data_IF_381046618430
#
_entry.id   IF_381046618430
#
_cell.length_a   1.000
_cell.length_b   1.000
_cell.length_c   1.000
_cell.angle_alpha   90.00
_cell.angle_beta   90.00
_cell.angle_gamma   90.00
#
_symmetry.space_group_name_H-M   'P 1'
#
loop_
_entity.id
_entity.type
_entity.pdbx_description
1 polymer ?
#
# COMPACT_ATOMS: atom_id res chain seq x y z
N UNK A 1 -15.36 -8.34 7.34
CA UNK A 1 -15.49 -10.09 7.16
C UNK A 1 -14.50 -10.11 5.51
N UNK A 2 -13.77 -11.05 5.57
CA UNK A 2 -13.37 -11.87 4.57
C UNK A 2 -13.40 -12.82 4.46
N UNK A 3 -13.58 -13.30 2.83
CA UNK A 3 -13.88 -14.66 2.72
C UNK A 3 -12.97 -14.83 1.40
N UNK A 4 -12.02 -15.78 1.64
CA UNK A 4 -11.12 -16.46 0.35
C UNK A 4 -11.39 -17.40 -0.42
N UNK A 5 -11.65 -17.63 -1.42
CA UNK A 5 -11.69 -19.48 -2.22
C UNK A 5 -10.79 -19.34 -3.24
N UNK A 6 -9.64 -20.51 -3.36
CA UNK A 6 -8.95 -20.62 -4.21
C UNK A 6 -9.34 -22.00 -5.06
N UNK A 7 -9.99 -22.08 -6.55
CA UNK A 7 -10.17 -22.74 -7.36
C UNK A 7 -8.78 -23.56 -7.95
N UNK A 8 -8.58 -24.99 -8.19
CA UNK A 8 -7.68 -25.17 -8.77
C UNK A 8 -8.12 -25.64 -10.22
N UNK A 9 -7.56 -24.71 -11.53
CA UNK A 9 -7.99 -25.09 -13.03
C UNK A 9 -7.22 -26.33 -13.46
N UNK A 10 -6.15 -26.53 -13.23
CA UNK A 10 -5.20 -27.54 -13.41
C UNK A 10 -4.01 -27.64 -12.49
N UNK A 11 -2.66 -27.65 -13.23
CA UNK A 11 -1.19 -28.00 -12.64
C UNK A 11 -0.82 -26.67 -12.26
N UNK A 12 -1.20 -25.64 -13.04
CA UNK A 12 -0.19 -24.19 -13.82
C UNK A 12 -1.00 -23.48 -13.56
N UNK A 13 -2.60 -23.24 -13.17
CA UNK A 13 -3.58 -22.22 -13.26
C UNK A 13 -4.36 -22.66 -12.19
N UNK A 14 -4.99 -21.43 -11.32
CA UNK A 14 -5.81 -21.28 -10.51
C UNK A 14 -6.77 -19.89 -10.49
N UNK A 15 -7.87 -20.28 -10.01
CA UNK A 15 -8.43 -18.96 -9.91
C UNK A 15 -8.80 -18.70 -8.45
N UNK A 16 -8.65 -17.09 -7.89
CA UNK A 16 -8.67 -16.70 -6.87
C UNK A 16 -9.67 -15.94 -6.43
N UNK A 17 -10.71 -15.96 -5.88
CA UNK A 17 -11.60 -14.73 -5.50
C UNK A 17 -11.33 -14.04 -3.59
N UNK A 18 -11.76 -13.02 -3.70
CA UNK A 18 -11.78 -12.84 -2.48
C UNK A 18 -13.42 -11.56 -1.96
N UNK A 19 -14.22 -12.29 -1.20
CA UNK A 19 -15.28 -11.77 -1.01
C UNK A 19 -15.30 -11.06 0.27
N UNK A 20 -15.66 -9.26 0.08
CA UNK A 20 -15.61 -8.73 1.07
C UNK A 20 -16.75 -8.01 2.17
N UNK A 21 -16.81 -8.03 3.13
CA UNK A 21 -18.24 -7.49 3.81
C UNK A 21 -17.65 -6.69 4.90
N UNK A 22 -18.34 -5.27 4.72
CA UNK A 22 -18.29 -3.89 5.41
C UNK A 22 -19.24 -3.84 6.53
N UNK A 23 -18.87 -3.65 7.25
CA UNK A 23 -20.42 -3.15 8.30
C UNK A 23 -19.99 -2.00 9.29
N UNK A 24 -20.72 -0.83 9.01
CA UNK A 24 -20.72 0.02 9.87
C UNK A 24 -21.54 0.51 10.83
N UNK A 25 -21.05 0.22 12.27
CA UNK A 25 -21.47 -0.18 13.48
C UNK A 25 -22.38 1.73 13.88
N UNK A 26 -21.85 2.81 13.47
CA UNK A 26 -22.15 4.13 13.65
C UNK A 26 -22.85 4.73 12.78
N UNK A 27 -24.02 4.29 12.57
CA UNK A 27 -24.82 5.40 11.37
C UNK A 27 -25.90 4.36 10.63
N UNK A 28 -26.93 4.85 9.57
CA UNK A 28 -27.56 4.49 8.82
C UNK A 28 -26.78 3.59 8.00
N UNK A 29 -26.59 2.32 7.96
CA UNK A 29 -25.72 0.76 7.30
C UNK A 29 -26.10 1.12 5.57
N UNK A 30 -24.58 1.60 5.81
CA UNK A 30 -24.35 0.83 4.16
C UNK A 30 -24.01 -0.49 4.50
N UNK A 31 -24.82 -1.72 4.17
CA UNK A 31 -23.96 -2.94 4.14
C UNK A 31 -23.62 -3.20 2.94
N UNK A 32 -22.40 -3.45 2.29
CA UNK A 32 -22.05 -3.89 1.31
C UNK A 32 -21.17 -4.66 1.16
N UNK A 33 -21.67 -5.79 0.50
CA UNK A 33 -20.68 -7.13 0.17
C UNK A 33 -20.53 -6.89 -1.15
N UNK A 34 -19.01 -7.58 -1.56
CA UNK A 34 -18.30 -6.89 -3.29
C UNK A 34 -17.34 -8.08 -3.00
N UNK A 35 -17.13 -8.04 -4.64
CA UNK A 35 -15.77 -9.40 -4.96
C UNK A 35 -14.72 -7.83 -4.82
N UNK A 36 -13.76 -8.10 -3.71
CA UNK A 36 -12.24 -7.43 -3.27
C UNK A 36 -11.70 -7.91 -4.29
N UNK A 37 -11.29 -8.96 -4.28
CA UNK A 37 -10.30 -9.62 -5.36
C UNK A 37 -10.61 -10.85 -6.42
N UNK A 38 -11.15 -10.40 -7.29
CA UNK A 38 -11.30 -11.77 -8.34
C UNK A 38 -10.16 -11.72 -9.74
N UNK A 39 -9.61 -13.00 -9.35
CA UNK A 39 -8.31 -13.05 -10.69
C UNK A 39 -7.98 -14.53 -11.51
N UNK A 40 -7.16 -14.79 -12.28
CA UNK A 40 -7.07 -15.86 -12.59
C UNK A 40 -5.33 -16.07 -12.83
N UNK A 41 -4.52 -16.56 -12.63
CA UNK A 41 -3.01 -16.75 -12.15
C UNK A 41 -2.59 -18.51 -12.98
N UNK A 42 -2.26 -17.90 -14.11
CA UNK A 42 -0.54 -19.01 -14.39
C UNK A 42 0.60 -18.53 -14.20
N UNK A 43 1.09 -20.04 -14.27
CA UNK A 43 2.92 -20.00 -13.74
C UNK A 43 3.14 -20.84 -14.81
N UNK A 44 4.19 -20.15 -15.07
CA UNK A 44 4.93 -20.86 -16.61
C UNK A 44 6.45 -21.39 -15.45
N UNK A 45 6.85 -22.84 -15.60
CA UNK A 45 7.34 -24.07 -14.90
C UNK A 45 7.91 -22.79 -13.58
N UNK A 46 7.45 -22.00 -12.55
CA UNK A 46 7.83 -22.13 -11.48
C UNK A 46 8.75 -20.25 -11.15
N UNK A 47 8.86 -19.86 -12.55
CA UNK A 47 9.85 -18.59 -12.74
C UNK A 47 9.08 -17.86 -13.60
N UNK A 48 8.00 -17.91 -13.95
CA UNK A 48 7.08 -16.76 -14.70
C UNK A 48 5.82 -17.29 -14.31
N UNK A 49 5.53 -15.89 -14.31
CA UNK A 49 3.71 -15.81 -14.20
C UNK A 49 3.04 -14.78 -14.31
N UNK A 50 1.60 -15.30 -15.09
CA UNK A 50 0.82 -14.29 -15.67
C UNK A 50 -0.53 -14.05 -14.45
N UNK A 51 -1.02 -12.83 -13.83
CA UNK A 51 -2.25 -12.76 -13.47
C UNK A 51 -3.31 -11.87 -14.33
N UNK A 52 -4.46 -12.06 -14.38
CA UNK A 52 -5.30 -11.67 -15.39
C UNK A 52 -6.66 -11.33 -13.86
N UNK A 53 -7.17 -10.06 -13.95
CA UNK A 53 -8.19 -9.71 -13.40
C UNK A 53 -7.93 -8.50 -12.57
N UNK A 54 -8.63 -8.47 -11.43
CA UNK A 54 -8.32 -7.96 -9.98
C UNK A 54 -7.76 -8.72 -8.78
N UNK A 55 -6.52 -7.67 -8.91
CA UNK A 55 -5.59 -8.32 -8.01
C UNK A 55 -4.83 -7.64 -6.90
N UNK A 56 -4.77 -7.91 -5.99
CA UNK A 56 -3.89 -7.21 -4.54
C UNK A 56 -2.73 -6.38 -5.26
N UNK A 57 -2.92 -5.43 -5.03
CA UNK A 57 -1.15 -4.61 -5.00
C UNK A 57 -0.47 -3.87 -4.15
N UNK A 58 0.90 -4.12 -3.84
CA UNK A 58 1.61 -3.64 -2.79
C UNK A 58 2.51 -2.72 -3.39
N UNK A 59 2.34 -1.36 -3.31
CA UNK A 59 3.60 -0.55 -3.58
C UNK A 59 4.66 -0.43 -2.33
N UNK A 60 6.08 -0.19 -2.62
CA UNK A 60 7.17 0.39 -1.82
C UNK A 60 6.84 -0.86 -0.30
N UNK A 61 8.04 -0.65 0.40
CA UNK A 61 8.30 -1.26 1.60
C UNK A 61 7.37 -1.02 3.01
N UNK A 62 6.50 0.38 2.59
CA UNK A 62 5.93 0.98 3.88
C UNK A 62 4.52 0.60 3.08
N UNK A 63 3.99 0.72 1.95
CA UNK A 63 2.78 0.45 1.71
C UNK A 63 1.99 2.01 1.87
N UNK A 64 3.33 3.19 1.17
CA UNK A 64 2.68 4.49 1.58
C UNK A 64 2.44 4.64 0.30
N UNK A 65 2.64 4.24 -0.64
CA UNK A 65 2.24 4.56 -2.57
C UNK A 65 1.31 4.03 -2.77
N UNK A 66 1.03 2.82 -2.58
CA UNK A 66 -0.16 2.21 -3.14
C UNK A 66 -0.54 0.35 -2.28
N UNK A 67 -1.66 0.47 -1.51
CA UNK A 67 -2.07 -0.96 -1.18
C UNK A 67 -3.72 -0.84 -0.98
N UNK A 68 -3.82 -1.54 -2.54
CA UNK A 68 -5.38 -1.96 -2.56
C UNK A 68 -5.51 -2.68 -4.20
N UNK A 69 -6.18 -2.88 -4.95
CA UNK A 69 -6.55 -3.60 -5.58
C UNK A 69 -6.39 -3.00 -7.29
N UNK A 70 -5.82 -3.45 -8.31
CA UNK A 70 -5.49 -3.10 -9.35
C UNK A 70 -6.36 -4.19 -10.20
N UNK A 71 -7.20 -3.57 -10.97
CA UNK A 71 -7.58 -4.26 -12.29
C UNK A 71 -6.47 -4.64 -13.55
N UNK A 72 -6.39 -5.24 -13.86
CA UNK A 72 -5.54 -5.17 -14.80
C UNK A 72 -5.04 -6.94 -15.50
N UNK A 73 -3.82 -6.79 -16.07
CA UNK A 73 -2.99 -7.95 -16.58
C UNK A 73 -1.82 -7.74 -15.88
N UNK A 74 -0.77 -8.64 -14.96
CA UNK A 74 0.39 -8.67 -14.34
C UNK A 74 1.07 -9.76 -15.25
N UNK A 75 1.85 -9.84 -15.33
CA UNK A 75 3.46 -10.66 -15.50
C UNK A 75 4.34 -10.61 -15.21
N UNK A 76 4.30 -11.86 -14.28
CA UNK A 76 5.76 -12.10 -13.32
C UNK A 76 6.82 -12.68 -13.74
N UNK A 77 7.97 -12.15 -13.03
CA UNK A 77 9.43 -13.08 -13.76
C UNK A 77 9.84 -13.12 -12.09
N UNK A 78 11.39 -13.97 -11.67
CA UNK A 78 11.55 -14.57 -11.10
C UNK A 78 11.64 -15.24 -9.92
N UNK A 79 11.94 -14.58 -8.69
CA UNK A 79 12.53 -15.58 -7.04
C UNK A 79 12.15 -14.43 -6.48
N UNK A 80 11.68 -15.27 -5.09
CA UNK A 80 11.93 -14.33 -3.62
C UNK A 80 12.73 -13.57 -3.52
N UNK A 81 14.29 -13.84 -4.26
CA UNK A 81 15.29 -12.71 -4.28
C UNK A 81 15.34 -11.63 -5.03
N UNK A 82 14.66 -12.36 -6.34
CA UNK A 82 14.73 -11.19 -7.22
C UNK A 82 13.67 -11.51 -8.10
N UNK A 83 12.57 -10.77 -8.00
CA UNK A 83 11.57 -10.73 -9.06
C UNK A 83 11.40 -9.49 -9.69
N UNK A 84 10.67 -9.44 -10.89
CA UNK A 84 10.13 -8.51 -11.91
C UNK A 84 8.76 -8.31 -12.34
N UNK A 85 8.14 -7.59 -12.37
CA UNK A 85 6.35 -7.13 -12.79
C UNK A 85 6.82 -6.47 -13.71
N UNK A 86 5.68 -6.45 -14.94
CA UNK A 86 5.54 -6.01 -15.82
C UNK A 86 3.76 -5.53 -16.14
N UNK A 87 2.89 -4.77 -15.85
CA UNK A 87 1.40 -5.01 -15.84
C UNK A 87 1.28 -3.38 -16.71
N UNK A 88 0.09 -3.33 -17.12
CA UNK A 88 -0.85 -2.51 -17.79
C UNK A 88 -2.74 -2.72 -17.20
N UNK A 89 -2.98 -1.75 -16.46
CA UNK A 89 -4.60 -1.82 -15.81
C UNK A 89 -4.75 -0.66 -14.84
N UNK A 90 -6.18 -0.71 -14.04
CA UNK A 90 -6.11 0.55 -13.35
C UNK A 90 -6.31 0.00 -11.85
N UNK A 91 -5.35 0.97 -11.27
CA UNK A 91 -5.50 1.76 -9.90
C UNK A 91 -7.24 1.70 -9.34
N UNK A 92 -7.21 0.59 -8.12
CA UNK A 92 -9.17 0.54 -7.84
C UNK A 92 -9.36 2.09 -6.84
N UNK A 93 -8.52 1.69 -6.21
CA UNK A 93 -8.31 3.25 -5.23
C UNK A 93 -7.78 4.31 -5.08
N UNK A 94 -6.90 5.22 -4.51
CA UNK A 94 -6.59 6.25 -4.25
C UNK A 94 -6.38 7.23 -5.71
N UNK A 95 -5.39 8.33 -5.78
CA UNK A 95 -5.36 8.94 -7.44
C UNK A 95 -4.36 8.70 -7.78
N UNK A 96 -3.86 8.97 -9.15
CA UNK A 96 -2.91 8.84 -10.21
C UNK A 96 -3.14 10.03 -10.65
N UNK A 97 -2.37 11.24 -10.43
CA UNK A 97 -1.84 12.48 -11.36
C UNK A 97 -3.16 13.54 -10.83
N UNK A 98 -3.88 13.73 -12.22
CA UNK A 98 -4.85 14.54 -12.17
C UNK A 98 -6.24 13.26 -13.05
N UNK A 99 -5.99 12.36 -12.44
CA UNK A 99 -7.29 11.22 -13.07
C UNK A 99 -8.31 12.00 -11.96
N UNK A 100 -9.49 12.27 -12.19
CA UNK A 100 -10.83 12.62 -11.26
C UNK A 100 -11.78 11.15 -11.51
N UNK A 101 -11.87 10.31 -11.53
CA UNK A 101 -12.74 8.97 -11.36
C UNK A 101 -11.25 8.01 -11.55
N UNK A 102 -12.41 6.58 -11.39
CA UNK A 102 -11.75 5.46 -11.27
C UNK A 102 -11.52 4.79 -12.32
N UNK A 103 -12.38 5.25 -13.19
CA UNK A 103 -12.15 4.42 -14.67
C UNK A 103 -10.70 5.40 -15.45
N UNK A 104 -10.75 6.32 -15.18
CA UNK A 104 -9.08 7.22 -15.56
C UNK A 104 -7.92 6.55 -15.13
N UNK A 105 -7.75 6.07 -13.92
CA UNK A 105 -6.64 4.90 -13.60
C UNK A 105 -5.53 4.43 -14.05
N UNK A 106 -6.08 4.55 -15.32
CA UNK A 106 -5.35 3.22 -16.34
C UNK A 106 -3.78 3.80 -16.32
N UNK A 107 -2.80 2.81 -15.99
CA UNK A 107 -1.07 3.00 -15.89
C UNK A 107 -0.52 1.89 -16.51
N UNK A 108 0.29 1.71 -16.77
CA UNK A 108 1.66 0.88 -17.05
C UNK A 108 1.96 0.80 -15.90
N UNK A 109 2.83 -0.38 -15.16
CA UNK A 109 3.65 -0.63 -14.12
C UNK A 109 4.49 -1.15 -14.32
N UNK A 110 5.79 -1.09 -14.12
CA UNK A 110 6.95 -1.89 -14.08
C UNK A 110 7.74 -1.75 -12.35
N UNK A 111 8.21 -2.70 -12.00
CA UNK A 111 8.63 -2.77 -10.72
C UNK A 111 9.83 -4.15 -10.84
N UNK A 112 10.86 -3.92 -10.00
CA UNK A 112 11.98 -4.81 -9.83
C UNK A 112 11.58 -4.72 -7.73
N UNK A 113 11.57 -6.27 -7.22
CA UNK A 113 11.92 -6.40 -5.78
C UNK A 113 12.35 -7.69 -5.57
N UNK A 114 12.41 -7.76 -4.31
CA UNK A 114 12.96 -8.74 -3.35
C UNK A 114 13.26 -8.70 -2.45
N UNK A 115 14.03 -9.50 -1.66
CA UNK A 115 14.63 -10.35 -0.43
C UNK A 115 15.70 -10.77 -0.43
N UNK A 116 17.02 -10.20 0.47
CA UNK A 116 17.85 -11.00 0.22
C UNK A 116 18.84 -10.48 2.15
N UNK A 117 18.84 -12.15 2.70
CA UNK A 117 19.11 -11.99 4.12
C UNK A 117 18.22 -11.00 5.02
N UNK A 118 18.74 -10.03 5.50
CA UNK A 118 17.59 -9.14 6.20
C UNK A 118 17.42 -7.73 5.56
N UNK A 119 17.65 -7.59 3.92
CA UNK A 119 17.39 -6.85 3.37
C UNK A 119 16.27 -7.38 2.27
N UNK A 120 15.39 -6.30 2.42
CA UNK A 120 14.03 -6.04 1.19
C UNK A 120 13.96 -4.91 0.44
N UNK A 121 13.77 -4.77 -0.67
CA UNK A 121 13.95 -3.56 -1.62
C UNK A 121 12.82 -4.04 -2.52
N UNK A 122 12.77 -2.64 -3.60
CA UNK A 122 11.83 -2.61 -4.43
C UNK A 122 12.29 -1.40 -4.95
N UNK A 123 12.07 -1.48 -6.47
CA UNK A 123 12.09 -0.06 -7.47
C UNK A 123 10.84 -0.09 -8.41
N UNK A 124 10.18 0.68 -8.54
CA UNK A 124 8.93 1.21 -9.06
C UNK A 124 8.80 2.41 -10.31
N UNK A 125 8.00 1.78 -11.35
CA UNK A 125 7.72 3.28 -12.47
C UNK A 125 6.06 2.90 -12.54
N UNK A 126 5.69 4.25 -12.95
CA UNK A 126 3.98 4.17 -12.87
C UNK A 126 3.93 5.17 -13.93
N UNK A 127 3.59 4.80 -15.42
CA UNK A 127 2.99 5.30 -16.45
C UNK A 127 1.51 5.52 -16.55
N UNK A 128 1.46 6.44 -16.17
CA UNK A 128 -0.39 6.87 -16.83
C UNK A 128 -0.63 7.40 -17.83
N UNK A 129 -2.14 7.66 -18.69
CA UNK A 129 -1.76 8.50 -19.79
C UNK A 129 -1.33 9.89 -19.66
N UNK A 130 -0.70 10.62 -20.68
CA UNK A 130 -0.37 11.58 -20.67
C UNK A 130 -1.75 12.98 -19.90
N UNK A 131 -2.21 12.26 -20.48
CA UNK A 131 -3.93 14.10 -19.98
C UNK A 131 -3.91 14.01 -18.05
N UNK A 132 -3.20 12.78 -17.55
CA UNK A 132 -3.31 12.60 -16.04
C UNK A 132 -1.81 12.79 -15.38
N UNK A 133 -0.68 13.37 -15.43
CA UNK A 133 0.19 13.74 -15.39
C UNK A 133 1.08 13.12 -14.28
N UNK A 134 1.17 12.02 -15.06
CA UNK A 134 1.76 10.68 -14.00
C UNK A 134 2.65 9.98 -14.67
N UNK A 135 3.92 10.19 -13.96
CA UNK A 135 4.78 9.50 -14.21
C UNK A 135 5.54 9.51 -13.16
N UNK A 136 5.41 8.20 -12.32
CA UNK A 136 5.64 8.19 -10.76
C UNK A 136 6.88 6.75 -10.88
N UNK A 137 7.92 7.63 -10.40
CA UNK A 137 8.88 6.56 -10.28
C UNK A 137 9.62 6.42 -8.42
N UNK A 138 9.85 5.51 -8.20
CA UNK A 138 10.41 5.15 -6.60
C UNK A 138 11.29 4.34 -6.42
N UNK A 139 11.18 4.13 -5.17
CA UNK A 139 12.04 3.00 -4.46
C UNK A 139 12.05 3.05 -3.01
N UNK A 140 11.94 1.27 -2.31
CA UNK A 140 11.85 1.46 -1.05
C UNK A 140 13.14 0.12 -0.93
N UNK A 141 13.55 0.35 0.51
CA UNK A 141 14.02 0.25 1.67
C UNK A 141 13.78 -0.59 2.72
N UNK A 142 13.70 -1.80 2.99
CA UNK A 142 13.64 -2.54 4.47
C UNK A 142 14.68 -3.28 5.02
N UNK A 143 15.76 -2.67 5.84
CA UNK A 143 16.99 -3.21 6.08
C UNK A 143 17.07 -4.05 7.64
N UNK A 144 17.14 -5.33 8.15
CA UNK A 144 17.29 -5.51 9.85
C UNK A 144 18.40 -4.78 9.69
N UNK A 145 18.99 -4.25 11.09
CA UNK A 145 20.40 -3.42 11.48
C UNK A 145 20.58 -4.83 12.94
N UNK A 146 19.77 -5.06 13.22
CA UNK A 146 19.87 -6.36 14.42
C UNK A 146 18.71 -7.36 13.97
N UNK A 147 18.59 -8.44 15.01
CA UNK A 147 17.32 -9.31 14.69
C UNK A 147 16.13 -8.89 15.28
N UNK A 148 15.85 -7.48 15.95
CA UNK A 148 14.80 -6.84 16.22
C UNK A 148 14.73 -5.57 15.83
N UNK A 149 15.87 -4.73 14.83
CA UNK A 149 15.66 -3.67 14.75
C UNK A 149 15.86 -3.29 13.26
N UNK A 150 14.52 -3.14 12.49
CA UNK A 150 14.09 -2.79 10.82
C UNK A 150 14.76 -1.01 10.80
N UNK A 151 15.30 -0.79 9.61
CA UNK A 151 15.65 0.55 9.72
C UNK A 151 14.54 0.16 7.84
N UNK A 152 13.95 1.85 7.64
CA UNK A 152 12.87 0.94 6.26
C UNK A 152 12.49 2.36 6.15
N UNK A 153 12.13 2.92 4.56
CA UNK A 153 11.70 3.89 4.16
C UNK A 153 11.62 3.56 2.34
N UNK A 154 10.29 4.84 1.48
CA UNK A 154 10.47 4.43 0.41
C UNK A 154 10.53 6.12 0.35
N UNK A 155 10.55 6.52 -1.21
CA UNK A 155 11.05 7.84 -2.14
C UNK A 155 9.87 7.52 -3.12
N UNK A 156 9.34 8.35 -3.62
CA UNK A 156 8.31 8.61 -4.49
C UNK A 156 8.56 9.64 -5.38
N UNK A 157 8.73 10.02 -6.70
CA UNK A 157 8.33 11.17 -7.86
C UNK A 157 8.04 11.15 -8.81
N UNK A 158 6.90 12.16 -8.54
CA UNK A 158 5.61 12.26 -9.78
C UNK A 158 6.61 12.99 -11.30
N UNK A 159 7.18 13.18 -12.05
CA UNK A 159 7.88 13.67 -13.14
C UNK A 159 7.22 14.46 -14.08
N UNK A 160 5.82 14.28 -14.30
CA UNK A 160 4.46 14.81 -14.98
C UNK A 160 3.57 15.54 -14.28
N UNK A 161 3.75 15.98 -13.07
CA UNK A 161 2.90 16.98 -12.07
C UNK A 161 3.76 17.65 -11.78
N UNK A 162 2.71 19.50 -11.79
CA UNK A 162 3.23 20.38 -11.62
C UNK A 162 4.32 20.42 -10.83
N UNK A 163 5.74 21.00 -10.73
CA UNK A 163 6.38 21.17 -9.81
C UNK A 163 7.30 20.22 -9.44
N UNK A 164 7.36 18.43 -10.19
CA UNK A 164 8.06 17.27 -9.82
C UNK A 164 7.98 17.00 -8.52
N UNK A 165 6.63 16.99 -7.69
CA UNK A 165 6.74 16.77 -6.21
C UNK A 165 6.64 15.58 -5.69
N UNK A 166 7.23 15.15 -4.68
CA UNK A 166 7.71 14.04 -4.28
C UNK A 166 6.70 13.57 -2.38
N UNK A 167 6.96 12.49 -2.36
CA UNK A 167 6.76 11.57 -1.65
C UNK A 167 7.65 10.57 -0.95
N UNK A 168 8.20 10.70 0.61
CA UNK A 168 9.12 9.64 1.11
C UNK A 168 8.37 9.24 3.22
N UNK A 169 9.11 8.65 2.80
CA UNK A 169 9.23 8.01 4.57
C UNK A 169 10.50 8.03 4.91
N UNK A 170 10.74 7.56 5.83
CA UNK A 170 11.77 7.12 7.04
C UNK A 170 11.81 6.60 8.47
N UNK A 171 11.87 5.22 8.71
CA UNK A 171 11.34 5.13 9.78
C UNK A 171 12.59 3.55 10.24
N UNK A 172 12.23 3.36 11.86
CA UNK A 172 12.55 2.65 12.45
C UNK A 172 11.68 1.81 13.19
N UNK A 173 11.42 0.07 13.13
CA UNK A 173 10.63 -0.38 14.05
C UNK A 173 11.43 -1.76 14.86
N UNK A 174 10.95 -1.79 16.18
CA UNK A 174 11.81 -2.58 17.30
C UNK A 174 10.29 -4.29 17.22
N UNK A 175 10.95 -5.18 17.56
CA UNK A 175 10.25 -6.37 17.32
C UNK A 175 9.44 -7.10 16.00
N UNK A 176 8.83 -7.81 16.40
CA UNK A 176 8.59 -8.44 15.02
C UNK A 176 7.40 -9.52 15.43
N UNK A 177 6.14 -8.84 14.94
CA UNK A 177 4.64 -9.73 15.70
C UNK A 177 4.53 -11.12 14.21
N UNK A 178 4.24 -12.19 15.13
CA UNK A 178 3.67 -13.66 14.66
C UNK A 178 2.09 -14.12 15.38
N UNK A 179 1.27 -13.61 14.14
CA UNK A 179 0.03 -14.01 14.59
C UNK A 179 -0.20 -15.34 15.00
N UNK A 180 0.61 -16.54 15.11
CA UNK A 180 0.26 -17.78 15.51
C UNK A 180 1.02 -17.85 16.88
N UNK A 181 2.02 -16.55 17.40
CA UNK A 181 2.35 -16.95 18.59
C UNK A 181 2.28 -15.27 19.77
N UNK A 182 1.20 -15.77 20.45
CA UNK A 182 0.96 -15.24 21.97
C UNK A 182 1.82 -14.28 22.52
N UNK A 183 1.62 -12.49 22.49
CA UNK A 183 2.55 -11.97 23.11
C UNK A 183 3.66 -11.41 22.75
N UNK A 184 4.09 -12.10 21.18
CA UNK A 184 4.85 -11.44 20.00
C UNK A 184 4.39 -9.63 19.25
N UNK A 185 4.83 -8.94 19.36
CA UNK A 185 4.80 -7.44 18.84
C UNK A 185 5.92 -6.67 18.06
N UNK A 186 5.51 -5.91 17.51
CA UNK A 186 6.19 -5.06 16.31
C UNK A 186 5.51 -3.44 17.20
N UNK A 187 6.69 -2.50 17.35
CA UNK A 187 6.30 -0.98 17.47
C UNK A 187 7.22 -0.36 16.35
N UNK A 188 6.90 0.60 15.46
CA UNK A 188 7.39 1.14 14.78
C UNK A 188 7.02 2.87 14.45
N UNK A 189 7.94 3.79 14.23
CA UNK A 189 7.62 5.32 14.03
C UNK A 189 8.44 5.90 12.85
N UNK A 190 7.83 6.61 11.62
CA UNK A 190 8.32 6.43 11.32
C UNK A 190 7.51 8.55 10.47
N UNK A 191 8.76 8.88 9.95
CA UNK A 191 8.33 10.48 9.36
C UNK A 191 8.44 10.52 8.26
N UNK A 192 6.72 10.78 7.55
CA UNK A 192 6.15 10.89 6.39
C UNK A 192 6.33 12.45 5.79
N UNK A 193 6.75 12.90 4.93
CA UNK A 193 6.24 13.72 3.58
C UNK A 193 5.60 13.48 2.42
N UNK A 194 4.36 14.05 2.54
CA UNK A 194 3.97 13.74 1.29
C UNK A 194 3.23 15.04 0.26
N UNK A 195 3.85 15.34 -0.80
CA UNK A 195 2.87 16.18 -1.65
C UNK A 195 2.33 15.93 -2.41
N UNK A 196 1.24 16.49 -2.88
CA UNK A 196 0.17 16.05 -3.96
C UNK A 196 0.41 16.36 -5.43
N UNK A 197 -0.42 14.82 -5.59
CA UNK A 197 0.24 14.24 -7.04
C UNK A 197 1.62 13.50 -7.15
N UNK A 198 2.03 13.29 -5.93
CA UNK A 198 3.34 12.45 -6.38
C UNK A 198 3.34 10.54 -5.98
N UNK A 199 2.08 10.74 -5.37
CA UNK A 199 1.76 8.83 -4.82
C UNK A 199 0.53 8.84 -4.86
N UNK A 200 -0.03 7.73 -5.14
CA UNK A 200 -1.40 7.21 -5.59
C UNK A 200 -2.60 7.09 -4.38
N UNK A 201 -2.01 7.82 -2.99
CA UNK A 201 -2.78 7.91 -1.64
C UNK A 201 -4.15 6.17 -1.44
N UNK A 202 -3.68 5.31 -1.67
CA UNK A 202 -4.49 4.41 -1.11
C UNK A 202 -3.69 3.62 -0.22
N UNK A 203 -3.00 4.42 0.78
CA UNK A 203 -1.76 3.78 1.74
C UNK A 203 -2.68 2.65 3.09
N UNK A 204 -1.82 1.92 3.32
CA UNK A 204 -1.77 0.62 4.48
C UNK A 204 -2.01 1.92 5.63
N UNK A 205 -1.88 2.84 5.64
CA UNK A 205 -2.12 3.46 6.97
C UNK A 205 -3.56 4.08 6.93
N UNK A 206 -4.18 3.82 8.22
CA UNK A 206 -5.08 4.24 8.50
C UNK A 206 -5.60 5.74 9.53
N UNK A 207 -4.56 6.24 10.28
CA UNK A 207 -4.23 7.37 10.72
C UNK A 207 -3.35 8.32 10.39
N UNK A 208 -3.29 8.45 8.94
CA UNK A 208 -2.51 9.12 7.73
C UNK A 208 -3.25 10.70 7.39
N UNK A 209 -2.34 11.46 7.99
CA UNK A 209 -2.38 12.59 7.18
C UNK A 209 -1.75 12.91 5.44
N UNK A 210 -1.50 11.82 5.26
CA UNK A 210 -0.66 12.06 3.87
C UNK A 210 -2.22 12.18 2.71
N UNK A 211 -3.29 11.63 3.01
CA UNK A 211 -4.49 11.99 1.89
C UNK A 211 -4.69 13.64 2.17
N UNK A 212 -4.47 14.05 3.30
CA UNK A 212 -5.14 15.50 3.22
C UNK A 212 -4.67 16.03 1.79
N UNK A 213 -3.57 15.60 1.37
CA UNK A 213 -2.88 16.38 0.31
C UNK A 213 -3.86 16.64 -1.27
N UNK A 214 -4.48 15.07 -1.24
CA UNK A 214 -5.57 14.79 -2.52
C UNK A 214 -6.91 15.15 -2.18
N UNK A 215 -7.35 15.48 -0.74
CA UNK A 215 -8.75 15.31 -0.35
C UNK A 215 -8.90 16.70 -0.98
N UNK A 216 -8.14 17.78 -0.26
CA UNK A 216 -7.91 19.22 -0.60
C UNK A 216 -7.00 19.72 -1.51
N UNK A 217 -7.72 20.69 -2.17
CA UNK A 217 -7.32 21.37 -3.68
C UNK A 217 -6.68 22.80 -2.57
N UNK A 218 -6.49 23.09 -1.60
CA UNK A 218 -5.48 24.40 -1.00
C UNK A 218 -4.64 23.87 -0.01
N UNK A 219 -4.02 22.42 0.10
CA UNK A 219 -2.72 21.49 -0.03
C UNK A 219 -2.46 20.93 -1.11
N UNK A 220 -0.70 21.74 -0.09
CA UNK A 220 0.17 20.88 -1.54
C UNK A 220 1.20 19.92 -1.05
N UNK A 221 1.33 20.08 0.48
CA UNK A 221 2.42 19.03 0.90
C UNK A 221 1.62 18.82 2.75
N UNK A 222 2.02 17.22 2.95
CA UNK A 222 1.48 17.30 4.57
C UNK A 222 2.72 16.45 5.29
N UNK A 223 3.18 16.45 6.06
CA UNK A 223 4.08 16.43 7.01
C UNK A 223 3.80 16.05 8.57
N UNK A 224 4.27 14.35 8.65
CA UNK A 224 3.99 14.40 10.20
C UNK A 224 4.34 13.14 10.69
N UNK A 225 4.87 12.67 12.16
CA UNK A 225 5.39 11.37 12.52
C UNK A 225 4.23 10.81 12.70
N UNK A 226 4.54 9.47 12.27
CA UNK A 226 3.21 7.98 13.07
C UNK A 226 4.24 7.15 12.98
N UNK A 227 3.26 6.82 14.48
CA UNK A 227 3.90 5.82 15.28
C UNK A 227 3.12 4.77 15.48
N UNK A 228 3.23 3.23 15.03
CA UNK A 228 2.52 2.26 15.10
C UNK A 228 3.12 1.27 16.23
N UNK A 229 1.82 0.55 16.40
CA UNK A 229 2.26 -0.79 17.29
C UNK A 229 1.21 -2.02 16.76
N UNK A 230 1.56 -3.07 17.37
CA UNK A 230 1.30 -4.62 16.61
C UNK A 230 1.00 -5.41 17.94
N UNK A 231 0.21 -5.78 18.74
CA UNK A 231 0.40 -6.82 19.54
C UNK A 231 -0.72 -8.14 19.60
N UNK A 232 0.00 -9.45 19.48
CA UNK A 232 -0.93 -10.86 19.29
C UNK A 232 -1.25 -10.60 20.49
N UNK A 233 -2.61 -10.72 20.71
CA UNK A 233 -3.32 -11.11 21.99
C UNK A 233 -3.68 -12.82 22.33
N UNK A 234 -3.67 -13.56 21.17
CA UNK A 234 -3.89 -14.76 21.06
C UNK A 234 -3.76 -15.24 19.87
N UNK A 235 -2.97 -16.41 19.44
CA UNK A 235 -3.11 -17.10 18.09
C UNK A 235 -4.62 -16.43 16.95
N UNK A 236 -4.19 -15.70 16.12
CA UNK A 236 -4.84 -15.09 15.25
C UNK A 236 -5.76 -14.05 15.10
N UNK A 237 -5.10 -13.54 16.36
CA UNK A 237 -5.52 -12.36 16.82
C UNK A 237 -4.90 -11.10 17.42
N UNK A 238 -4.67 -9.82 16.82
CA UNK A 238 -3.87 -8.92 16.89
C UNK A 238 -4.22 -7.31 16.50
N UNK A 239 -4.08 -6.96 17.87
CA UNK A 239 -4.11 -5.67 18.39
C UNK A 239 -3.14 -4.42 17.62
N UNK A 240 -3.87 -3.57 16.89
CA UNK A 240 -3.38 -2.78 15.86
C UNK A 240 -3.87 -1.49 16.42
N UNK A 241 -2.66 -0.49 16.59
CA UNK A 241 -3.06 0.50 16.79
C UNK A 241 -2.07 1.15 15.79
N UNK A 242 -2.34 2.75 15.76
CA UNK A 242 -1.96 4.02 14.96
C UNK A 242 -2.29 5.34 15.75
N UNK A 243 -1.34 6.11 15.59
CA UNK A 243 -0.97 7.55 15.72
C UNK A 243 -0.14 8.80 15.09
N UNK A 244 -0.95 9.18 14.58
CA UNK A 244 -0.43 10.70 13.57
C UNK A 244 -0.09 11.98 14.86
N UNK A 245 0.98 12.27 14.60
CA UNK A 245 1.08 13.43 15.52
C UNK A 245 1.99 14.66 14.63
N UNK A 246 2.26 15.85 15.35
CA UNK A 246 2.97 16.73 14.52
C UNK A 246 2.49 17.17 13.38
N UNK A 247 1.01 17.23 12.70
CA UNK A 247 0.89 17.08 10.92
C UNK A 247 0.92 18.88 11.21
N UNK A 248 1.75 18.91 10.20
CA UNK A 248 1.75 19.89 9.26
C UNK A 248 1.78 19.94 8.19
N UNK A 249 0.91 20.97 7.77
CA UNK A 249 -0.23 21.16 6.60
C UNK A 249 0.36 22.37 5.43
N UNK A 250 1.02 22.53 3.88
CA UNK A 250 1.58 23.59 3.55
C UNK A 250 0.52 23.66 2.29
N UNK A 251 0.35 25.28 2.63
CA UNK A 251 -0.99 25.32 1.16
C UNK A 251 -1.29 26.80 1.32
N UNK A 252 -2.46 27.36 1.00
CA UNK A 252 -3.21 28.61 1.13
C UNK A 252 -3.73 28.72 2.74
N UNK A 253 -4.20 27.80 3.30
CA UNK A 253 -3.76 28.07 4.65
C UNK A 253 -2.67 27.50 5.73
N UNK A 254 -1.99 27.85 6.40
CA UNK A 254 -0.86 27.33 7.31
C UNK A 254 -1.56 27.32 8.45
N UNK A 255 -1.65 25.64 9.08
CA UNK A 255 -2.40 25.39 10.20
C UNK A 255 -1.39 23.67 10.64
N UNK A 256 -1.89 23.76 11.81
CA UNK A 256 -1.25 22.47 12.47
C UNK A 256 -2.58 21.72 12.14
N UNK A 257 -2.26 20.75 11.73
CA UNK A 257 -4.11 19.89 11.63
C UNK A 257 -3.91 18.64 13.21
N UNK A 258 -4.83 18.51 13.76
CA UNK A 258 -5.49 18.02 14.82
C UNK A 258 -4.52 16.38 14.77
N UNK A 259 -4.28 16.05 15.94
CA UNK A 259 -3.56 14.44 15.30
C UNK A 259 -4.69 13.34 15.42
N UNK A 260 -4.11 12.72 14.91
CA UNK A 260 -5.24 11.30 14.21
C UNK A 260 -4.62 10.08 14.83
N UNK A 261 -5.68 9.25 15.07
CA UNK A 261 -5.34 7.87 16.10
C UNK A 261 -6.32 6.67 15.37
N UNK A 262 -6.02 5.67 15.45
CA UNK A 262 -6.84 4.89 14.92
C UNK A 262 -6.48 3.50 15.99
N UNK A 263 -7.00 2.59 16.24
CA UNK A 263 -7.27 1.62 17.04
C UNK A 263 -8.09 0.07 16.30
N UNK A 264 -7.26 -0.86 15.83
CA UNK A 264 -7.92 -2.24 15.26
C UNK A 264 -8.03 -3.22 16.09
N UNK A 265 -8.71 -4.12 15.90
CA UNK A 265 -8.53 -5.54 16.22
C UNK A 265 -8.79 -6.20 15.09
N UNK A 266 -8.08 -7.46 14.71
CA UNK A 266 -7.73 -7.82 13.55
C UNK A 266 -7.91 -9.28 13.87
N UNK A 267 -8.61 -10.52 13.11
CA UNK A 267 -9.09 -12.02 13.68
C UNK A 267 -8.64 -12.94 12.12
N UNK A 268 -8.32 -13.24 12.12
CA UNK A 268 -7.42 -14.40 11.18
C UNK A 268 -8.11 -15.76 11.54
N UNK A 269 -9.09 -16.31 10.79
CA UNK A 269 -9.31 -17.56 10.23
C UNK A 269 -9.14 -18.46 9.65
#
# INVERSE_FOLDING_TARGET
>A
MQVSVKGQVNDSTYAYGRLRYDMNFKGKDKRDAYMNTLYVHHDFNGKAGLTLGRMDLFLGQTGLQYDDTFDGAMATIGSKKFAADIGYGRFIGGNLGKADTKEERAAAIARVYGRSGRLAYDAEYIQGEDKYDARIWGAGLTAGVTEDIDIFGDYYQNTDYKNDPQTWTAGLAFGHYNMKKFGTFRIAGQYISAEKGSFLNDTTYTASAAGLVEDRNDINRSRFWLASADLVLMKNVRLHGEYAFDVKINGKAKTNYDDLATVSLNYVF
#
